data_IF_068836010625
#
_entry.id   IF_068836010625
#
_cell.length_a   1.000
_cell.length_b   1.000
_cell.length_c   1.000
_cell.angle_alpha   90.00
_cell.angle_beta   90.00
_cell.angle_gamma   90.00
#
_symmetry.space_group_name_H-M   'P 1'
#
loop_
_entity.id
_entity.type
_entity.pdbx_description
1 polymer ?
#
# COMPACT_ATOMS: atom_id res chain seq x y z
N UNK A 1 -4.11 16.35 15.85
CA UNK A 1 -3.96 15.04 14.85
C UNK A 1 -2.34 15.31 14.66
N UNK A 2 -1.34 14.48 15.00
CA UNK A 2 -0.05 14.81 14.01
C UNK A 2 -0.25 14.51 12.96
N UNK A 3 0.17 15.17 11.42
CA UNK A 3 0.06 14.72 10.11
C UNK A 3 1.42 14.13 10.22
N UNK A 4 1.81 13.15 9.58
CA UNK A 4 2.82 12.42 9.15
C UNK A 4 3.29 12.96 7.38
N UNK A 5 3.63 14.67 7.47
CA UNK A 5 3.80 15.50 6.04
C UNK A 5 4.59 14.54 5.20
N UNK A 6 6.09 13.52 5.44
CA UNK A 6 7.21 12.98 4.89
C UNK A 6 6.24 11.53 4.37
N UNK A 7 4.88 10.74 4.72
CA UNK A 7 4.29 9.58 4.00
C UNK A 7 3.29 10.57 2.73
N UNK A 8 2.73 11.99 3.12
CA UNK A 8 2.06 11.97 2.27
C UNK A 8 2.65 12.40 1.24
N UNK A 9 3.82 13.30 1.24
CA UNK A 9 4.25 14.03 0.48
C UNK A 9 4.69 12.67 -0.29
N UNK A 10 5.30 11.87 -0.35
CA UNK A 10 5.87 10.62 -0.58
C UNK A 10 5.07 9.99 -1.39
N UNK A 11 3.74 10.07 -1.19
CA UNK A 11 2.94 8.90 -1.59
C UNK A 11 1.88 10.16 -2.60
N UNK A 12 1.60 11.64 -2.27
CA UNK A 12 1.53 11.56 -3.36
C UNK A 12 1.72 12.38 -4.54
N UNK A 13 3.33 12.21 -4.65
CA UNK A 13 4.17 13.23 -5.32
C UNK A 13 4.26 11.60 -6.73
N UNK A 14 4.75 10.70 -5.82
CA UNK A 14 4.04 9.09 -6.27
C UNK A 14 3.21 8.79 -7.51
N UNK A 15 2.05 8.98 -7.02
CA UNK A 15 0.48 9.00 -7.00
C UNK A 15 0.31 10.20 -8.50
N UNK A 16 0.91 11.44 -8.51
CA UNK A 16 0.68 12.48 -9.14
C UNK A 16 1.50 11.78 -10.49
N UNK A 17 2.90 11.96 -10.20
CA UNK A 17 3.62 10.93 -11.71
C UNK A 17 2.89 9.98 -12.12
N UNK A 18 2.27 8.82 -11.18
CA UNK A 18 1.52 7.55 -11.90
C UNK A 18 0.50 8.43 -12.82
N UNK A 19 -0.15 9.23 -12.57
CA UNK A 19 -1.51 10.04 -12.93
C UNK A 19 -1.56 10.79 -14.20
N UNK A 20 -0.24 11.84 -14.19
CA UNK A 20 0.60 12.37 -15.05
C UNK A 20 0.82 11.27 -15.84
N UNK A 21 1.90 9.91 -15.62
CA UNK A 21 1.82 9.31 -17.06
C UNK A 21 1.02 8.38 -17.17
N UNK A 22 -0.41 8.20 -16.50
CA UNK A 22 -1.15 7.41 -17.20
C UNK A 22 -2.36 8.18 -18.01
N UNK A 23 -2.39 9.53 -17.81
CA UNK A 23 -3.13 10.55 -18.74
C UNK A 23 -1.97 10.84 -20.13
N UNK A 24 -0.81 10.88 -19.93
CA UNK A 24 0.08 10.72 -21.41
C UNK A 24 -0.33 9.84 -22.08
N UNK A 25 0.42 8.67 -21.63
CA UNK A 25 -0.82 7.63 -22.43
C UNK A 25 -2.18 6.98 -22.98
N UNK A 26 -2.66 7.97 -22.13
CA UNK A 26 -4.30 7.65 -22.67
C UNK A 26 -4.16 8.78 -24.02
N UNK A 27 -4.00 10.49 -23.82
CA UNK A 27 -3.62 10.97 -24.81
C UNK A 27 -3.28 10.67 -26.39
N UNK A 28 -2.24 10.09 -25.65
CA UNK A 28 -0.78 9.07 -27.07
C UNK A 28 -1.68 8.48 -27.83
N UNK A 29 -2.76 7.78 -27.76
CA UNK A 29 -3.60 7.11 -28.21
C UNK A 29 -4.39 7.33 -29.16
N UNK A 30 -4.94 8.76 -29.05
CA UNK A 30 -5.77 9.34 -30.09
C UNK A 30 -7.06 8.66 -30.18
N UNK A 31 -7.41 8.16 -28.72
CA UNK A 31 -8.54 7.38 -29.28
C UNK A 31 -8.96 5.70 -30.06
N UNK A 32 -8.03 5.95 -30.87
CA UNK A 32 -7.29 4.54 -31.62
C UNK A 32 -7.46 3.66 -30.88
N UNK A 33 -7.85 2.37 -31.43
CA UNK A 33 -8.10 1.29 -30.75
C UNK A 33 -7.69 -0.59 -31.58
N UNK A 34 -6.69 -0.03 -31.69
CA UNK A 34 -5.50 -1.62 -32.51
C UNK A 34 -4.82 -2.01 -31.53
N UNK A 35 -3.97 -3.24 -31.76
CA UNK A 35 -3.54 -4.13 -30.52
C UNK A 35 -2.07 -2.90 -30.59
N UNK A 36 -1.33 -2.44 -31.26
CA UNK A 36 -0.25 -1.22 -31.16
C UNK A 36 -1.04 -0.19 -29.85
N UNK A 37 -2.09 0.32 -29.55
CA UNK A 37 -2.87 1.05 -28.77
C UNK A 37 -2.81 0.59 -27.23
N UNK A 38 -2.84 -1.16 -27.58
CA UNK A 38 -3.10 -1.98 -26.54
C UNK A 38 -2.63 -1.73 -25.01
N UNK A 39 -1.13 -1.64 -25.30
CA UNK A 39 0.04 -1.39 -24.79
C UNK A 39 -0.23 0.25 -23.71
N UNK A 40 -0.36 1.07 -24.54
CA UNK A 40 -0.39 2.42 -23.49
C UNK A 40 -1.51 2.38 -23.02
N UNK A 41 -2.67 2.24 -23.24
CA UNK A 41 -4.29 1.71 -22.75
C UNK A 41 -3.98 0.68 -21.44
N UNK A 42 -3.12 -0.25 -21.32
CA UNK A 42 -2.27 -0.44 -20.14
C UNK A 42 -1.72 0.15 -18.89
N UNK A 43 -0.99 1.20 -19.42
CA UNK A 43 -0.55 2.14 -18.78
C UNK A 43 -1.06 2.88 -18.01
N UNK A 44 -2.27 3.51 -18.63
CA UNK A 44 -2.98 4.32 -18.28
C UNK A 44 -4.18 4.03 -17.33
N UNK A 45 -4.10 2.74 -17.12
CA UNK A 45 -5.13 1.97 -15.92
C UNK A 45 -4.17 1.73 -14.50
N UNK A 46 -3.04 0.87 -15.18
CA UNK A 46 -1.80 0.67 -13.98
C UNK A 46 -0.92 1.51 -13.29
N UNK A 47 -0.59 2.41 -14.64
CA UNK A 47 0.32 3.61 -13.87
C UNK A 47 0.01 4.04 -12.18
N UNK A 48 -0.92 4.46 -12.11
CA UNK A 48 -1.53 4.94 -10.83
C UNK A 48 -1.08 3.91 -9.60
N UNK A 49 -2.07 2.78 -9.71
CA UNK A 49 -1.69 1.95 -8.71
C UNK A 49 -0.40 1.70 -8.08
N UNK A 50 -0.04 1.21 -9.17
CA UNK A 50 1.51 1.16 -9.29
C UNK A 50 2.20 1.92 -8.42
N UNK A 51 2.55 3.08 -9.02
CA UNK A 51 3.06 4.24 -8.23
C UNK A 51 2.73 4.21 -7.47
N UNK A 52 1.53 4.53 -7.16
CA UNK A 52 1.25 4.86 -5.22
C UNK A 52 1.95 3.29 -4.47
N UNK A 53 1.79 1.98 -5.15
CA UNK A 53 2.48 0.97 -4.24
C UNK A 53 3.80 1.66 -4.41
N UNK A 54 4.81 1.73 -5.64
CA UNK A 54 5.97 2.35 -4.65
C UNK A 54 6.45 3.73 -4.01
N UNK A 55 5.36 4.53 -3.88
CA UNK A 55 5.42 5.56 -3.00
C UNK A 55 5.34 4.75 -1.53
N UNK A 56 4.28 4.34 -1.40
CA UNK A 56 3.46 3.52 -0.10
C UNK A 56 5.11 2.69 0.45
N UNK A 57 5.50 1.59 -0.62
CA UNK A 57 6.63 0.67 -0.07
C UNK A 57 7.98 2.03 0.78
N UNK A 58 8.25 3.07 -0.18
CA UNK A 58 9.47 4.30 -0.02
C UNK A 58 8.85 4.66 1.17
N UNK A 59 8.18 4.72 1.84
CA UNK A 59 7.57 5.85 2.72
C UNK A 59 7.54 4.84 4.27
N UNK A 60 6.67 3.88 3.88
CA UNK A 60 6.43 2.83 4.96
C UNK A 60 6.57 1.16 4.49
N UNK A 61 7.49 0.78 4.50
CA UNK A 61 8.10 -0.55 3.62
C UNK A 61 7.05 -2.36 4.81
N UNK A 62 7.33 -1.49 6.14
CA UNK A 62 6.33 -2.37 7.07
C UNK A 62 5.23 -2.80 6.37
N UNK A 63 4.86 -2.08 5.88
CA UNK A 63 3.02 -2.10 5.47
C UNK A 63 2.50 -3.16 3.84
N UNK A 64 3.89 -3.70 3.60
CA UNK A 64 3.89 -3.99 1.65
C UNK A 64 2.63 -4.50 1.66
N UNK A 65 2.34 -5.68 2.15
CA UNK A 65 0.71 -6.31 2.19
C UNK A 65 -0.47 -5.24 2.18
N UNK A 66 -0.49 -4.61 3.23
CA UNK A 66 -1.53 -3.76 3.32
C UNK A 66 -1.38 -2.86 1.97
N UNK A 67 -0.29 -2.16 1.18
CA UNK A 67 0.26 -1.61 0.13
C UNK A 67 -0.44 -2.20 -0.75
N UNK A 68 0.18 -3.66 -1.19
CA UNK A 68 0.19 -4.39 -2.58
C UNK A 68 -1.75 -4.81 -2.68
N UNK A 69 -2.64 -5.01 -0.85
CA UNK A 69 -3.73 -5.24 -0.85
C UNK A 69 -4.67 -3.88 -1.73
N UNK A 70 -4.11 -3.26 -0.94
CA UNK A 70 -5.15 -1.13 -0.96
C UNK A 70 -5.29 -1.48 -3.02
N UNK A 71 -3.42 -1.49 -3.27
CA UNK A 71 -3.53 -1.58 -4.43
C UNK A 71 -4.08 -2.08 -5.66
N UNK A 72 -4.01 -3.25 -5.60
CA UNK A 72 -4.95 -4.14 -6.30
C UNK A 72 -6.24 -4.15 -6.17
N UNK A 73 -6.82 -3.77 -4.94
CA UNK A 73 -8.23 -3.57 -4.83
C UNK A 73 -8.84 -2.59 -5.81
N UNK A 74 -7.74 -1.18 -5.76
CA UNK A 74 -7.83 0.07 -6.62
C UNK A 74 -7.63 -0.41 -8.32
N UNK A 75 -7.12 -1.09 -8.61
CA UNK A 75 -6.31 -1.37 -9.54
C UNK A 75 -7.44 -2.44 -10.30
N UNK A 76 -8.29 -3.71 -9.61
CA UNK A 76 -8.97 -4.29 -10.21
C UNK A 76 -10.54 -3.53 -10.28
N UNK A 77 -10.76 -3.02 -9.08
CA UNK A 77 -12.38 -2.45 -8.55
C UNK A 77 -12.50 -1.85 -9.52
N UNK A 78 -11.55 -0.62 -9.66
CA UNK A 78 -11.83 0.78 -11.06
C UNK A 78 -12.40 0.43 -12.05
N UNK A 79 -11.97 -0.86 -12.84
CA UNK A 79 -12.48 -1.56 -14.09
C UNK A 79 -14.06 -1.51 -13.58
N UNK A 80 -14.73 -2.24 -12.82
CA UNK A 80 -16.15 -2.41 -12.55
C UNK A 80 -16.72 -1.01 -12.55
N UNK A 81 -16.53 -0.38 -11.61
CA UNK A 81 -16.72 1.29 -10.87
C UNK A 81 -17.01 1.93 -12.38
N UNK A 82 -16.13 1.68 -13.21
CA UNK A 82 -16.00 3.10 -14.36
C UNK A 82 -16.73 2.46 -15.47
N UNK A 83 -17.07 0.71 -15.23
CA UNK A 83 -17.67 0.59 -16.34
C UNK A 83 -19.79 0.75 -16.29
N UNK A 84 -19.61 1.15 -14.98
CA UNK A 84 -20.85 1.05 -14.35
C UNK A 84 -21.34 2.37 -14.52
N UNK A 85 -20.60 3.45 -14.16
CA UNK A 85 -20.90 4.66 -14.49
C UNK A 85 -20.62 4.82 -15.94
N UNK A 86 -19.83 4.54 -16.80
CA UNK A 86 -20.47 4.70 -18.11
C UNK A 86 -21.71 4.25 -19.03
N UNK A 87 -22.02 3.21 -18.58
CA UNK A 87 -23.44 2.45 -18.67
C UNK A 87 -24.16 3.47 -18.40
N UNK A 88 -24.39 4.56 -17.03
CA UNK A 88 -25.24 5.11 -16.42
C UNK A 88 -25.50 6.20 -17.98
N UNK A 89 -24.41 6.96 -18.76
CA UNK A 89 -24.69 8.07 -19.35
C UNK A 89 -24.63 7.64 -21.10
N UNK A 90 -23.91 6.64 -21.14
CA UNK A 90 -24.13 6.34 -22.53
C UNK A 90 -24.67 4.65 -23.29
N UNK A 91 -25.36 4.76 -24.09
CA UNK A 91 -25.82 2.70 -24.48
C UNK A 91 -24.21 2.34 -25.05
N UNK A 92 -24.47 0.59 -25.18
CA UNK A 92 -23.28 0.44 -25.51
C UNK A 92 -22.68 0.34 -26.97
N UNK A 93 -24.22 0.96 -27.92
CA UNK A 93 -23.34 1.50 -28.87
C UNK A 93 -22.48 3.10 -29.15
N UNK A 94 -23.04 3.75 -28.37
CA UNK A 94 -22.27 5.11 -28.22
C UNK A 94 -20.67 4.93 -27.35
N UNK A 95 -20.40 4.29 -26.33
CA UNK A 95 -19.12 3.76 -25.76
C UNK A 95 -18.56 3.32 -26.62
N UNK A 96 -19.08 2.14 -27.89
CA UNK A 96 -17.78 1.38 -28.70
C UNK A 96 -17.55 2.91 -29.56
N UNK A 97 -18.51 3.76 -30.04
CA UNK A 97 -18.09 4.64 -31.05
C UNK A 97 -17.45 5.48 -30.30
N UNK A 98 -17.67 5.91 -29.25
CA UNK A 98 -16.69 6.93 -28.59
C UNK A 98 -15.46 6.03 -28.19
N UNK A 99 -14.89 4.82 -28.64
CA UNK A 99 -13.85 4.29 -28.10
C UNK A 99 -13.73 4.13 -26.29
N UNK A 100 -14.77 3.82 -25.76
CA UNK A 100 -14.65 3.49 -24.36
C UNK A 100 -14.03 4.71 -23.50
N UNK A 101 -13.86 6.16 -24.42
CA UNK A 101 -12.70 7.65 -23.96
C UNK A 101 -13.75 7.86 -22.23
N UNK A 102 -14.99 8.03 -21.98
CA UNK A 102 -15.49 8.21 -20.99
C UNK A 102 -15.20 7.33 -19.53
N UNK A 103 -14.68 6.08 -19.70
CA UNK A 103 -14.39 4.91 -19.09
C UNK A 103 -12.93 4.66 -18.68
N UNK A 104 -12.24 5.21 -19.68
CA UNK A 104 -10.59 5.99 -19.30
C UNK A 104 -10.63 6.86 -18.41
N UNK A 105 -11.77 8.30 -18.53
CA UNK A 105 -11.28 8.83 -17.70
C UNK A 105 -11.52 9.04 -16.61
N UNK A 106 -13.11 8.48 -16.49
CA UNK A 106 -13.48 8.10 -15.18
C UNK A 106 -12.42 7.00 -14.40
N UNK A 107 -11.64 6.18 -14.63
CA UNK A 107 -11.05 5.70 -14.45
C UNK A 107 -9.77 6.24 -13.68
N UNK A 108 -8.98 7.16 -14.48
CA UNK A 108 -8.14 8.10 -14.34
C UNK A 108 -9.06 8.69 -12.94
N UNK A 109 -9.58 9.74 -12.52
CA UNK A 109 -10.60 10.54 -11.37
C UNK A 109 -10.86 9.37 -10.44
N UNK A 110 -10.87 8.20 -10.44
CA UNK A 110 -11.33 7.39 -9.42
C UNK A 110 -9.85 7.08 -8.57
N UNK A 111 -8.94 6.75 -9.48
CA UNK A 111 -7.64 6.32 -8.95
C UNK A 111 -7.20 7.55 -8.32
N UNK A 112 -7.12 8.38 -9.01
CA UNK A 112 -6.92 9.85 -8.32
C UNK A 112 -7.57 10.54 -6.83
N UNK A 113 -8.66 10.08 -6.91
CA UNK A 113 -9.29 10.36 -5.75
C UNK A 113 -9.35 9.33 -4.48
N UNK A 114 -9.04 8.08 -5.14
CA UNK A 114 -8.82 6.94 -4.14
C UNK A 114 -7.06 7.35 -3.55
N UNK A 115 -6.39 7.73 -4.37
CA UNK A 115 -4.85 8.11 -4.42
C UNK A 115 -5.12 8.76 -3.18
N UNK A 116 -5.36 9.83 -3.47
CA UNK A 116 -5.53 11.11 -2.47
C UNK A 116 -6.29 10.67 -1.05
N UNK A 117 -6.96 9.57 -1.13
CA UNK A 117 -7.81 9.10 0.36
C UNK A 117 -6.71 8.45 0.71
N UNK A 118 -6.21 7.33 0.25
CA UNK A 118 -5.24 6.21 0.49
C UNK A 118 -4.02 7.29 1.31
N UNK A 119 -3.42 8.45 0.52
CA UNK A 119 -2.50 9.14 1.19
C UNK A 119 -2.74 10.08 2.48
N UNK A 120 -3.70 10.30 2.44
CA UNK A 120 -4.55 11.43 3.88
C UNK A 120 -4.65 10.31 4.92
N UNK A 121 -5.18 8.80 4.19
CA UNK A 121 -5.51 8.24 5.60
C UNK A 121 -4.19 7.63 6.39
N UNK A 122 -3.29 7.17 5.07
CA UNK A 122 -1.84 7.09 5.58
C UNK A 122 -1.35 7.96 6.75
N UNK A 123 -1.26 9.35 6.21
CA UNK A 123 -0.86 10.65 6.43
C UNK A 123 -1.36 10.54 8.06
N UNK A 124 -2.08 10.51 8.49
CA UNK A 124 -2.98 11.20 9.83
C UNK A 124 -2.65 9.15 10.35
N UNK A 125 -2.59 8.46 10.01
CA UNK A 125 -1.48 7.37 11.37
C UNK A 125 0.05 7.22 11.17
N UNK A 126 0.30 7.65 12.20
CA UNK A 126 1.76 7.33 12.44
C UNK A 126 2.13 6.22 12.66
N UNK A 127 3.17 5.52 12.22
CA UNK A 127 3.73 4.07 12.36
C UNK A 127 3.86 4.43 13.99
N UNK A 128 3.57 3.36 14.96
CA UNK A 128 3.28 3.46 16.54
C UNK A 128 4.74 2.68 16.92
N UNK A 129 5.86 2.26 15.72
CA UNK A 129 6.25 1.58 16.15
C UNK A 129 7.99 2.27 16.60
N UNK A 130 7.89 3.32 15.83
CA UNK A 130 9.32 4.54 16.33
C UNK A 130 9.43 4.92 17.81
N UNK A 131 8.36 5.43 18.17
CA UNK A 131 7.98 6.19 19.50
C UNK A 131 7.86 4.89 20.75
N UNK A 132 7.42 3.54 20.11
CA UNK A 132 7.59 2.54 21.14
C UNK A 132 8.71 2.02 21.45
N UNK A 133 9.99 1.72 20.66
CA UNK A 133 11.05 0.98 20.72
C UNK A 133 12.17 2.16 21.00
N UNK A 134 11.97 3.08 20.93
CA UNK A 134 12.90 4.54 21.61
C UNK A 134 12.11 4.84 22.90
N UNK A 135 11.10 4.70 23.99
CA UNK A 135 10.61 4.59 24.81
C UNK A 135 10.88 3.40 25.07
N UNK A 136 11.16 2.14 24.75
CA UNK A 136 11.83 1.08 25.72
C UNK A 136 13.15 1.34 25.68
N UNK A 137 13.78 1.22 25.40
CA UNK A 137 15.71 1.97 25.42
C UNK A 137 15.61 3.04 26.22
N UNK A 138 15.23 3.89 25.81
CA UNK A 138 15.06 5.22 26.82
C UNK A 138 14.88 4.39 28.54
N UNK A 139 13.54 4.02 28.91
CA UNK A 139 13.20 3.36 29.51
C UNK A 139 14.32 2.74 30.12
N UNK A 140 14.67 1.60 29.23
CA UNK A 140 15.97 0.89 29.89
C UNK A 140 16.95 1.36 30.29
N UNK A 141 17.66 2.56 30.26
CA UNK A 141 18.51 3.11 30.78
C UNK A 141 19.60 2.90 29.47
N UNK A 142 19.59 2.27 28.41
CA UNK A 142 20.77 1.60 27.80
C UNK A 142 21.03 3.16 26.67
N UNK A 143 21.75 3.85 27.39
CA UNK A 143 22.33 5.16 26.73
C UNK A 143 23.48 4.12 25.47
N UNK A 144 23.43 4.73 24.83
CA UNK A 144 24.47 4.41 23.43
C UNK A 144 25.69 4.90 23.86
N UNK A 145 26.18 4.45 24.95
CA UNK A 145 27.90 4.78 25.15
C UNK A 145 28.36 3.18 24.89
N UNK A 146 29.53 2.81 24.11
CA UNK A 146 30.07 1.95 24.03
C UNK A 146 30.29 1.34 25.42
N UNK A 147 30.30 0.26 25.41
CA UNK A 147 30.60 -1.05 26.59
C UNK A 147 29.64 -1.08 27.55
N UNK A 148 28.99 -2.47 26.98
CA UNK A 148 28.31 -3.97 28.11
C UNK A 148 27.16 -3.47 28.62
N UNK A 149 25.80 -3.95 28.14
CA UNK A 149 25.03 -4.02 29.17
C UNK A 149 25.27 -5.52 29.33
N UNK A 150 26.18 -5.37 31.01
CA UNK A 150 26.54 -6.78 31.13
C UNK A 150 24.98 -7.94 31.79
N UNK A 151 24.55 -8.30 31.39
CA UNK A 151 23.07 -9.13 32.09
C UNK A 151 23.84 -10.18 32.93
N UNK A 152 24.32 -9.31 34.03
CA UNK A 152 24.36 -10.59 35.50
C UNK A 152 23.29 -11.49 36.01
N UNK A 153 23.40 -12.61 35.41
CA UNK A 153 22.13 -13.74 35.64
C UNK A 153 22.66 -14.04 37.32
N UNK A 154 21.12 -14.02 38.32
CA UNK A 154 21.60 -14.31 39.17
C UNK A 154 21.12 -15.67 39.20
N UNK A 155 22.86 -16.94 39.61
CA UNK A 155 22.84 -18.08 39.75
C UNK A 155 21.99 -18.62 40.93
N UNK A 156 20.93 -19.49 40.72
CA UNK A 156 20.44 -19.90 41.55
C UNK A 156 20.83 -21.35 41.57
N UNK A 157 20.57 -22.15 42.65
CA UNK A 157 21.77 -23.37 43.37
C UNK A 157 21.24 -24.66 42.54
N UNK A 158 21.70 -25.47 42.29
CA UNK A 158 21.81 -27.28 41.80
C UNK A 158 21.37 -27.67 43.32
N UNK A 159 20.29 -28.92 43.20
CA UNK A 159 20.13 -29.76 43.99
C UNK A 159 19.45 -31.25 43.16
N UNK A 160 19.45 -32.22 43.58
CA UNK A 160 19.26 -33.33 42.66
C UNK A 160 18.08 -34.02 43.08
N UNK A 161 17.47 -34.50 42.07
CA UNK A 161 16.90 -35.75 41.61
C UNK A 161 16.14 -36.75 42.92
N UNK A 162 15.09 -37.18 42.39
CA UNK A 162 14.18 -38.12 42.55
C UNK A 162 13.17 -38.64 41.88
N UNK A 163 12.76 -40.14 41.65
CA UNK A 163 12.42 -40.84 40.35
C UNK A 163 10.60 -41.36 40.80
N UNK A 164 9.95 -41.71 39.76
CA UNK A 164 9.21 -42.41 39.98
C UNK A 164 7.57 -41.91 39.07
N UNK A 165 8.04 -42.54 37.75
CA UNK A 165 7.22 -43.97 37.63
C UNK A 165 6.11 -43.83 37.47
N UNK A 166 5.45 -44.68 36.24
CA UNK A 166 3.76 -45.28 36.10
C UNK A 166 2.70 -44.80 35.40
N UNK A 167 2.35 -45.30 34.19
CA UNK A 167 0.95 -45.53 33.81
C UNK A 167 0.27 -44.37 33.26
N UNK A 168 0.40 -44.52 31.62
CA UNK A 168 -0.66 -45.17 30.89
C UNK A 168 -2.54 -45.10 31.31
N UNK A 169 -3.14 -44.69 30.46
CA UNK A 169 -4.52 -44.74 30.06
C UNK A 169 -4.56 -44.75 28.73
N UNK A 170 -4.88 -45.32 27.63
CA UNK A 170 -5.00 -45.28 26.38
C UNK A 170 -6.47 -45.50 26.40
N UNK A 171 -7.35 -45.45 25.08
CA UNK A 171 -8.34 -45.52 24.53
C UNK A 171 -9.87 -44.22 25.09
#
# INVERSE_FOLDING_TARGET
MKLDTRTLVIMLTTALIGLAWGSYNFISTGGARTDETLRPLIWTVFATPFALLLGWLVARRSEWQLAAFCCFCLYFLTFFVAARIEALFYTVEQSKANGHEFYFVTSLVIHGVAALGLSLWRATRPAVRAEAVESVQRAAGCSNHGYGCVTSAPTAPTTPATRSLSKACAR
#
